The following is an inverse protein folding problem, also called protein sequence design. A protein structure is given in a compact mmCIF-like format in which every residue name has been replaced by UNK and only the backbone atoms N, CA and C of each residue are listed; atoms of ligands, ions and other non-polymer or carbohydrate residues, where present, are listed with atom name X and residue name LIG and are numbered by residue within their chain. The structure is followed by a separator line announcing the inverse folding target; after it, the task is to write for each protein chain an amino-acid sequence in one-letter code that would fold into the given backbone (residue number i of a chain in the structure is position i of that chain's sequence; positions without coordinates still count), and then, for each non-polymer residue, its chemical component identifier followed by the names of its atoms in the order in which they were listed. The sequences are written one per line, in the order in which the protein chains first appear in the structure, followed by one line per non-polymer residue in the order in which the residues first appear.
data_IF_515254491228
#
_entry.id   IF_515254491228
#
_cell.length_a   1.000
_cell.length_b   1.000
_cell.length_c   1.000
_cell.angle_alpha   90.00
_cell.angle_beta   90.00
_cell.angle_gamma   90.00
#
_symmetry.space_group_name_H-M   'P 1'
#
loop_
_entity.id
_entity.type
_entity.pdbx_description
1 polymer ?
#
# COMPACT_ATOMS: atom_id res chain seq x y z
N UNK A 1 8.99 -32.64 6.12
CA UNK A 1 9.48 -31.39 5.69
C UNK A 1 8.54 -30.50 6.28
N UNK A 2 9.22 -29.60 6.93
CA UNK A 2 8.39 -28.22 7.81
C UNK A 2 7.59 -27.30 6.62
N UNK A 3 6.14 -26.96 7.05
CA UNK A 3 6.02 -25.67 6.67
C UNK A 3 7.28 -25.00 5.42
N UNK A 4 8.20 -24.73 6.18
CA UNK A 4 8.91 -23.47 5.49
C UNK A 4 9.44 -23.99 4.74
N UNK A 5 10.01 -25.41 4.64
CA UNK A 5 10.35 -26.14 3.24
C UNK A 5 9.52 -26.17 1.93
N UNK A 6 8.52 -26.18 2.54
CA UNK A 6 7.56 -26.68 1.55
C UNK A 6 6.97 -25.15 0.21
N UNK A 7 7.20 -23.70 1.52
CA UNK A 7 6.57 -22.99 0.53
C UNK A 7 7.88 -22.43 0.29
N UNK A 8 9.52 -22.49 0.51
CA UNK A 8 10.51 -22.15 -0.39
C UNK A 8 10.54 -22.87 -1.56
N UNK A 9 10.12 -24.19 -1.50
CA UNK A 9 10.45 -25.40 -2.48
C UNK A 9 9.13 -24.71 -3.66
N UNK A 10 7.57 -24.12 -3.62
CA UNK A 10 6.66 -23.64 -4.29
C UNK A 10 6.98 -22.01 -4.75
N UNK A 11 7.43 -21.11 -3.65
CA UNK A 11 7.40 -20.32 -4.19
C UNK A 11 9.12 -19.34 -4.23
N UNK A 12 10.07 -20.24 -3.88
CA UNK A 12 11.52 -19.91 -3.66
C UNK A 12 12.27 -18.94 -2.63
N UNK A 13 12.89 -18.40 -2.40
CA UNK A 13 13.11 -17.60 -1.88
C UNK A 13 12.39 -16.19 -1.37
N UNK A 14 11.86 -15.78 -0.54
CA UNK A 14 11.04 -14.43 -0.49
C UNK A 14 12.39 -13.47 -0.69
N UNK A 15 12.34 -13.00 -1.97
CA UNK A 15 12.90 -11.87 -2.46
C UNK A 15 13.07 -10.66 -1.46
N UNK A 16 14.11 -10.45 -0.66
CA UNK A 16 14.64 -8.94 0.59
C UNK A 16 14.95 -8.25 -1.19
N UNK A 17 13.93 -7.48 -1.36
CA UNK A 17 14.34 -6.71 -2.26
C UNK A 17 13.89 -7.08 -4.27
N UNK A 18 13.03 -6.61 -4.84
CA UNK A 18 13.26 -6.61 -6.31
C UNK A 18 14.62 -5.83 -6.18
N UNK A 19 15.47 -6.67 -7.41
CA UNK A 19 16.01 -5.73 -8.08
C UNK A 19 15.72 -4.28 -8.84
N UNK A 20 16.31 -3.49 -9.20
CA UNK A 20 15.85 -2.02 -9.82
C UNK A 20 15.53 -3.01 -11.29
N UNK A 21 13.91 -2.67 -11.47
CA UNK A 21 13.65 -3.28 -12.70
C UNK A 21 12.46 -3.93 -12.35
N UNK A 22 12.42 -5.17 -11.69
CA UNK A 22 11.47 -6.05 -10.99
C UNK A 22 10.29 -5.10 -10.14
N UNK A 23 8.98 -5.62 -10.73
CA UNK A 23 7.88 -5.04 -10.10
C UNK A 23 7.25 -5.27 -8.33
N UNK A 24 8.11 -4.56 -7.38
CA UNK A 24 7.23 -3.48 -6.51
C UNK A 24 8.46 -2.95 -6.12
N UNK A 25 8.26 -1.68 -6.43
CA UNK A 25 8.75 -0.56 -5.94
C UNK A 25 8.78 -0.29 -4.33
N UNK A 26 9.76 -0.72 -3.34
CA UNK A 26 9.19 0.09 -1.91
C UNK A 26 8.41 1.33 -1.67
N UNK A 27 7.47 0.94 -1.16
CA UNK A 27 7.41 2.22 -0.76
C UNK A 27 8.20 3.01 0.74
N UNK A 28 8.46 4.49 0.84
CA UNK A 28 8.93 4.67 1.85
C UNK A 28 8.12 4.28 2.93
N UNK A 29 8.46 3.96 4.26
CA UNK A 29 7.79 3.53 5.55
C UNK A 29 6.58 4.08 5.97
N UNK A 30 6.14 5.74 5.26
CA UNK A 30 5.17 6.23 5.89
C UNK A 30 4.16 5.91 4.91
N UNK A 31 4.32 5.58 3.30
CA UNK A 31 3.73 5.39 2.39
C UNK A 31 3.11 3.62 2.13
N UNK A 32 4.29 2.86 2.85
CA UNK A 32 3.96 1.45 2.83
C UNK A 32 2.75 1.42 4.43
N UNK A 33 3.03 1.74 5.47
CA UNK A 33 1.97 2.02 6.34
C UNK A 33 0.37 2.42 6.18
N UNK A 34 0.45 3.80 5.31
CA UNK A 34 -0.79 4.15 4.89
C UNK A 34 -1.39 2.89 3.66
N UNK A 35 -0.69 2.54 2.69
CA UNK A 35 -1.15 1.31 1.71
C UNK A 35 -1.64 0.11 2.52
N UNK A 36 -1.04 0.00 3.87
CA UNK A 36 -1.08 -1.08 4.71
C UNK A 36 -2.22 -0.51 5.70
N UNK A 37 -2.94 0.30 6.28
CA UNK A 37 -4.05 0.92 6.36
C UNK A 37 -5.24 1.03 5.60
N UNK A 38 -5.00 1.31 3.86
CA UNK A 38 -5.92 1.51 3.46
C UNK A 38 -6.42 -0.06 2.54
N UNK A 39 -5.25 -0.98 2.92
CA UNK A 39 -5.51 -2.49 2.48
C UNK A 39 -6.85 -3.16 3.11
N UNK A 40 -6.94 -2.52 4.48
CA UNK A 40 -8.04 -3.23 5.44
C UNK A 40 -9.58 -3.17 4.65
N UNK A 41 -10.29 -4.48 4.61
CA UNK A 41 -11.68 -4.45 4.24
C UNK A 41 -11.96 -4.60 2.39
N UNK A 42 -10.53 -4.15 1.96
CA UNK A 42 -10.85 -3.89 0.63
C UNK A 42 -10.15 -4.79 -0.36
N UNK A 43 -9.96 -4.98 -1.72
CA UNK A 43 -9.25 -5.70 -2.96
C UNK A 43 -8.05 -4.59 -3.17
N UNK A 44 -6.36 -5.38 -3.07
CA UNK A 44 -5.24 -4.67 -4.04
C UNK A 44 -5.87 -3.07 -5.01
N UNK A 45 -6.66 -3.48 -5.74
CA UNK A 45 -6.64 -2.63 -6.91
C UNK A 45 -7.74 -1.15 -6.49
N UNK A 46 -8.53 -1.90 -4.99
CA UNK A 46 -9.09 -0.65 -4.95
C UNK A 46 -7.92 0.32 -3.68
N UNK A 47 -7.54 -0.41 -3.09
CA UNK A 47 -6.40 0.33 -2.09
C UNK A 47 -5.62 1.51 -3.19
N UNK A 48 -4.71 0.11 -4.09
CA UNK A 48 -3.95 1.21 -4.79
C UNK A 48 -4.85 2.59 -6.09
N UNK A 49 -5.62 2.20 -6.31
CA UNK A 49 -6.61 4.03 -6.58
C UNK A 49 -6.77 4.68 -5.74
N UNK A 50 -6.78 4.45 -4.28
CA UNK A 50 -7.52 5.02 -2.93
C UNK A 50 -6.15 5.47 -2.75
N UNK A 51 -4.68 4.82 -2.69
CA UNK A 51 -3.46 5.53 -2.29
C UNK A 51 -3.38 6.32 -3.35
N UNK A 52 -3.00 6.11 -4.59
CA UNK A 52 -2.54 6.79 -5.61
C UNK A 52 -3.54 8.33 -5.81
N UNK A 53 -5.05 8.26 -5.61
CA UNK A 53 -5.53 9.42 -5.36
C UNK A 53 -5.63 10.26 -4.04
N UNK A 54 -5.21 9.90 -3.03
CA UNK A 54 -4.48 10.69 -1.99
C UNK A 54 -2.87 11.39 -2.48
N UNK A 55 -2.08 10.24 -3.17
CA UNK A 55 -0.65 10.94 -3.11
C UNK A 55 -1.10 11.68 -4.77
N UNK A 56 -1.96 11.49 -5.20
CA UNK A 56 -2.15 12.91 -6.56
C UNK A 56 -2.99 14.23 -5.63
N UNK A 57 -3.80 14.35 -5.03
CA UNK A 57 -4.22 15.38 -4.27
C UNK A 57 -3.24 16.14 -3.35
N UNK A 58 -2.79 15.04 -2.55
CA UNK A 58 -1.59 15.46 -1.66
C UNK A 58 -0.92 14.85 -1.46
N UNK A 59 0.44 15.58 -2.44
CA UNK A 59 1.75 15.18 -2.80
C UNK A 59 3.12 14.98 -1.61
N UNK A 60 2.60 15.50 -0.65
CA UNK A 60 3.52 15.32 0.58
C UNK A 60 2.36 14.58 1.80
N UNK A 61 3.06 14.03 2.81
CA UNK A 61 2.74 13.46 3.95
C UNK A 61 2.06 14.42 4.81
N UNK A 62 3.12 15.79 4.79
CA UNK A 62 2.65 16.77 5.68
C UNK A 62 1.17 17.60 5.21
N UNK A 63 0.68 17.36 3.70
CA UNK A 63 -0.30 17.71 3.13
C UNK A 63 -1.44 16.74 3.50
N UNK A 64 -1.14 15.54 3.51
CA UNK A 64 -2.05 14.40 4.11
C UNK A 64 -2.52 14.77 5.43
N UNK A 65 -1.53 14.82 6.30
CA UNK A 65 -1.91 15.37 7.71
C UNK A 65 -2.14 16.59 8.17
N UNK A 66 -1.91 17.71 7.30
CA UNK A 66 -2.78 18.94 7.72
C UNK A 66 -4.22 19.04 6.93
N UNK A 67 -4.38 18.46 5.88
CA UNK A 67 -5.81 18.10 4.98
C UNK A 67 -7.35 17.57 6.09
N UNK A 68 -7.98 18.82 5.89
CA UNK A 68 -9.23 18.32 6.15
C UNK A 68 -10.19 16.98 6.44
N UNK A 69 -10.62 16.39 7.59
CA UNK A 69 -10.70 14.92 7.55
C UNK A 69 -11.58 14.50 6.34
N UNK A 70 -12.17 15.46 5.84
CA UNK A 70 -13.44 15.21 4.84
C UNK A 70 -13.00 15.23 3.57
N UNK A 71 -12.11 15.96 3.15
CA UNK A 71 -11.17 15.49 2.06
C UNK A 71 -10.67 14.41 1.68
N UNK A 72 -9.71 13.51 3.05
CA UNK A 72 -8.85 12.66 3.12
C UNK A 72 -10.31 11.72 2.87
N UNK A 73 -11.35 11.83 3.21
CA UNK A 73 -12.89 10.38 3.76
C UNK A 73 -12.63 10.41 1.80
N UNK A 74 -13.07 11.46 1.23
CA UNK A 74 -13.75 11.62 -0.14
C UNK A 74 -12.39 11.10 -1.00
N UNK A 75 -10.75 11.35 -0.94
CA UNK A 75 -9.63 10.75 -1.65
C UNK A 75 -9.47 9.12 -1.01
N UNK A 76 -10.08 8.68 0.02
CA UNK A 76 -9.86 7.36 0.19
C UNK A 76 -10.78 6.53 0.08
N UNK A 77 -12.46 7.30 -0.35
CA UNK A 77 -13.67 6.28 -0.42
C UNK A 77 -13.49 5.02 -0.96
N UNK A 78 -12.94 5.00 -2.05
CA UNK A 78 -12.42 3.84 -3.47
C UNK A 78 -12.22 2.75 -2.38
N UNK A 79 -11.53 2.91 -0.85
CA UNK A 79 -10.87 1.84 -0.07
C UNK A 79 -12.21 1.18 0.90
N UNK A 80 -12.99 1.86 0.94
CA UNK A 80 -13.95 1.20 1.76
C UNK A 80 -13.94 1.59 3.38
N UNK A 81 -13.33 3.19 3.42
CA UNK A 81 -13.19 3.25 4.18
C UNK A 81 -13.75 4.93 4.55
N UNK A 82 -14.85 5.29 5.70
CA UNK A 82 -15.23 6.21 5.73
C UNK A 82 -15.28 7.03 7.05
#
# INVERSE_FOLDING_TARGET
MTVHERLLDAYGQPRRCPEPGEGRRWLDPVSELVSTILSQNTSDVNRDRAFQRLRERFPTWEAVRDAPVEEIAEAIRLAGLS
#
